data_IF_363685107528
#
_entry.id   IF_363685107528
#
_cell.length_a   1.000
_cell.length_b   1.000
_cell.length_c   1.000
_cell.angle_alpha   90.00
_cell.angle_beta   90.00
_cell.angle_gamma   90.00
#
_symmetry.space_group_name_H-M   'P 1'
#
loop_
_entity.id
_entity.type
_entity.pdbx_description
1 polymer ?
#
# COMPACT_ATOMS: atom_id res chain seq x y z
N UNK A 1 18.82 -6.88 4.43
CA UNK A 1 18.39 -5.24 3.53
C UNK A 1 16.86 -5.25 4.69
N UNK A 2 16.24 -4.16 4.86
CA UNK A 2 15.27 -3.76 5.41
C UNK A 2 14.20 -3.82 4.36
N UNK A 3 13.97 -4.73 3.47
CA UNK A 3 13.55 -4.74 2.07
C UNK A 3 13.08 -5.89 1.58
N UNK A 4 11.73 -6.35 2.29
CA UNK A 4 10.65 -7.66 1.99
C UNK A 4 10.06 -7.61 0.46
N UNK A 5 9.90 -8.41 -0.37
CA UNK A 5 9.47 -8.58 -1.33
C UNK A 5 8.48 -10.25 -1.31
N UNK A 6 7.63 -9.37 -2.30
CA UNK A 6 6.27 -10.79 -2.22
C UNK A 6 6.22 -11.43 -3.49
N UNK A 7 6.55 -12.95 -3.18
CA UNK A 7 6.52 -13.62 -4.51
C UNK A 7 5.51 -13.48 -5.55
N UNK A 8 4.15 -13.62 -4.91
CA UNK A 8 2.63 -12.75 -6.00
C UNK A 8 3.33 -11.34 -6.33
N UNK A 9 3.76 -10.36 -6.04
CA UNK A 9 3.96 -8.94 -6.58
C UNK A 9 5.57 -9.22 -7.77
N UNK A 10 6.17 -10.27 -6.93
CA UNK A 10 7.76 -10.58 -7.93
C UNK A 10 7.64 -10.77 -9.03
N UNK A 11 6.34 -11.98 -9.59
CA UNK A 11 5.94 -12.36 -10.33
C UNK A 11 5.19 -11.66 -11.47
N UNK A 12 4.78 -10.05 -10.95
CA UNK A 12 4.23 -9.45 -12.41
C UNK A 12 5.32 -8.67 -12.88
N UNK A 13 5.28 -8.93 -14.31
CA UNK A 13 6.16 -8.16 -15.11
C UNK A 13 6.18 -6.37 -14.92
N UNK A 14 7.57 -5.88 -14.84
CA UNK A 14 7.56 -4.76 -14.58
C UNK A 14 7.07 -3.68 -13.18
N UNK A 15 6.49 -4.57 -12.31
CA UNK A 15 6.09 -3.63 -11.28
C UNK A 15 7.60 -4.65 -10.42
N UNK A 16 7.75 -2.83 -9.61
CA UNK A 16 8.87 -2.33 -8.52
C UNK A 16 7.75 -2.70 -7.56
N UNK A 17 8.24 -3.49 -6.15
CA UNK A 17 7.31 -3.36 -5.01
C UNK A 17 8.61 -3.58 -4.14
N UNK A 18 8.21 -3.19 -2.50
CA UNK A 18 9.04 -3.79 -1.57
C UNK A 18 8.02 -2.99 -0.28
N UNK A 19 8.45 -3.85 0.85
CA UNK A 19 7.65 -3.58 2.47
C UNK A 19 9.57 -3.07 3.16
N UNK A 20 9.49 -1.82 3.33
CA UNK A 20 10.51 -1.44 4.12
C UNK A 20 10.12 -1.94 5.30
N UNK A 21 10.91 -2.85 6.10
CA UNK A 21 10.80 -2.98 7.56
C UNK A 21 11.25 -2.26 8.48
N UNK A 22 11.55 -2.46 9.74
CA UNK A 22 11.67 -1.73 10.94
C UNK A 22 13.52 -1.52 10.37
N UNK A 23 13.73 0.03 10.75
CA UNK A 23 15.27 0.17 9.89
C UNK A 23 15.73 0.35 11.56
N UNK A 24 16.72 -0.46 11.73
CA UNK A 24 17.53 -0.27 12.99
C UNK A 24 18.48 0.46 13.32
N UNK A 25 18.30 0.93 14.97
CA UNK A 25 18.97 2.27 15.24
C UNK A 25 18.50 3.54 15.21
N UNK A 26 17.24 4.16 14.45
CA UNK A 26 16.54 5.09 14.24
C UNK A 26 15.28 4.86 15.05
N UNK A 27 15.00 5.83 15.71
CA UNK A 27 14.16 5.90 17.19
C UNK A 27 12.94 6.52 16.43
N UNK A 28 11.98 5.71 16.53
CA UNK A 28 10.84 6.30 16.12
C UNK A 28 9.69 6.22 17.53
N UNK A 29 9.76 6.18 18.72
CA UNK A 29 8.77 6.43 19.95
C UNK A 29 9.14 7.73 19.93
N UNK A 30 8.25 8.81 19.28
CA UNK A 30 8.00 10.33 19.01
C UNK A 30 7.36 10.32 18.23
N UNK A 31 6.83 11.49 17.97
CA UNK A 31 5.31 11.63 16.92
C UNK A 31 5.74 11.87 15.81
N UNK A 32 4.59 11.04 15.23
CA UNK A 32 4.57 10.86 13.54
C UNK A 32 5.63 11.63 12.71
N UNK A 33 5.71 12.94 12.66
CA UNK A 33 6.33 13.52 11.93
C UNK A 33 7.49 13.96 12.39
N UNK A 34 7.75 13.49 13.39
CA UNK A 34 8.90 13.48 14.15
C UNK A 34 9.87 12.12 13.23
N UNK A 35 9.15 11.01 13.61
CA UNK A 35 9.68 9.53 13.21
C UNK A 35 9.68 9.96 11.55
N UNK A 36 8.52 10.09 10.88
CA UNK A 36 8.76 10.22 9.76
C UNK A 36 10.23 11.19 8.74
N UNK A 37 10.54 12.21 9.90
CA UNK A 37 11.52 13.17 9.36
C UNK A 37 12.57 12.48 9.68
N UNK A 38 13.05 11.11 11.07
CA UNK A 38 14.40 10.72 11.10
C UNK A 38 14.41 9.64 10.02
N UNK A 39 13.68 9.02 9.76
CA UNK A 39 13.21 7.78 8.82
C UNK A 39 13.62 8.08 7.21
N UNK A 40 13.19 9.53 6.74
CA UNK A 40 13.53 9.98 5.78
C UNK A 40 14.58 9.61 4.56
N UNK A 41 16.22 9.85 5.69
CA UNK A 41 17.09 9.92 4.90
C UNK A 41 17.73 7.98 4.74
N UNK A 42 16.65 7.65 5.61
CA UNK A 42 17.28 6.05 4.93
C UNK A 42 16.06 5.53 4.60
N UNK A 43 14.59 5.78 3.79
CA UNK A 43 14.17 5.55 2.96
C UNK A 43 14.56 5.98 1.69
N UNK A 44 14.76 7.41 1.59
CA UNK A 44 15.74 7.85 0.51
C UNK A 44 16.61 7.32 -0.58
N UNK A 45 17.33 6.59 0.74
CA UNK A 45 18.45 5.87 0.38
C UNK A 45 18.11 4.17 -0.24
N UNK A 46 17.25 3.45 0.71
CA UNK A 46 16.32 2.30 0.44
C UNK A 46 15.79 2.66 -1.43
N UNK A 47 14.89 3.84 -1.38
CA UNK A 47 14.42 3.55 -2.45
C UNK A 47 15.54 3.49 -3.90
N UNK A 48 16.49 4.66 -3.48
CA UNK A 48 17.07 4.96 -4.60
C UNK A 48 18.25 3.90 -4.95
N UNK A 49 18.82 3.04 -4.03
CA UNK A 49 19.93 1.66 -3.86
C UNK A 49 19.41 0.35 -4.46
N UNK A 50 18.31 0.61 -3.46
CA UNK A 50 17.65 -0.89 -3.31
C UNK A 50 16.52 -1.36 -4.27
N UNK A 51 15.79 -0.21 -4.33
CA UNK A 51 14.70 -0.21 -5.27
C UNK A 51 14.45 0.57 -6.95
N UNK A 52 15.85 1.37 -6.94
CA UNK A 52 16.02 2.31 -8.17
C UNK A 52 14.55 2.95 -8.40
N UNK A 53 14.12 3.47 -7.25
CA UNK A 53 13.18 4.34 -7.10
C UNK A 53 13.93 6.01 -6.99
N UNK A 54 13.80 7.39 -7.84
CA UNK A 54 13.83 8.50 -7.25
C UNK A 54 12.80 8.36 -6.26
N UNK A 55 13.43 9.04 -4.98
CA UNK A 55 12.74 9.36 -4.15
C UNK A 55 11.11 10.93 -4.17
N UNK A 56 11.65 11.41 -5.05
CA UNK A 56 11.14 12.90 -5.70
C UNK A 56 9.86 12.29 -6.93
N UNK A 57 9.96 11.35 -6.68
CA UNK A 57 8.66 10.27 -7.86
C UNK A 57 7.55 9.51 -6.81
N UNK A 58 7.85 9.94 -5.59
CA UNK A 58 6.96 9.00 -4.62
C UNK A 58 5.79 9.71 -4.29
N UNK A 59 4.48 9.26 -4.69
CA UNK A 59 3.13 9.84 -3.56
C UNK A 59 3.16 9.13 -2.48
N UNK A 60 3.24 9.87 -1.78
CA UNK A 60 2.50 9.55 -0.30
C UNK A 60 0.93 10.20 -0.06
N UNK A 61 0.37 8.91 0.56
CA UNK A 61 -1.22 9.43 1.32
C UNK A 61 -0.93 10.38 2.75
N UNK A 62 -1.27 11.33 2.90
CA UNK A 62 -1.59 11.65 4.25
C UNK A 62 -2.16 10.76 5.48
N UNK A 63 -2.67 10.01 5.70
CA UNK A 63 -3.39 8.44 6.27
C UNK A 63 -4.32 9.44 7.64
N UNK A 64 -5.10 9.41 7.38
CA UNK A 64 -6.07 10.25 8.19
C UNK A 64 -6.86 8.82 8.95
N UNK A 65 -6.72 7.42 8.59
CA UNK A 65 -7.48 6.31 9.31
C UNK A 65 -8.85 6.49 8.23
N UNK A 66 -9.02 6.88 7.34
CA UNK A 66 -10.41 7.13 6.43
C UNK A 66 -10.60 5.94 5.53
N UNK A 67 -11.36 6.18 4.29
CA UNK A 67 -11.38 5.38 3.44
C UNK A 67 -11.46 5.68 1.94
N UNK A 68 -10.88 7.09 2.01
CA UNK A 68 -10.50 7.91 0.34
C UNK A 68 -9.41 7.12 -0.34
N UNK A 69 -9.43 6.66 -1.40
CA UNK A 69 -8.42 6.81 -2.37
C UNK A 69 -8.43 7.22 -3.48
N UNK A 70 -7.26 8.50 -3.76
CA UNK A 70 -6.77 9.21 -4.81
C UNK A 70 -6.08 8.94 -5.92
N UNK A 71 -6.39 9.13 -6.81
CA UNK A 71 -6.03 8.49 -7.91
C UNK A 71 -4.76 9.58 -8.13
N UNK A 72 -3.77 9.39 -8.66
CA UNK A 72 -2.34 10.39 -8.37
C UNK A 72 -2.46 10.39 -9.93
N UNK A 73 -2.05 11.66 -10.42
CA UNK A 73 -2.27 12.15 -11.67
C UNK A 73 -0.61 11.86 -12.55
N UNK A 74 -0.37 12.20 -13.75
CA UNK A 74 1.44 12.18 -14.14
C UNK A 74 1.32 13.82 -13.96
N UNK A 75 2.06 14.28 -13.36
CA UNK A 75 2.41 15.62 -13.13
C UNK A 75 4.24 15.85 -12.18
N UNK A 76 4.65 16.75 -13.49
CA UNK A 76 6.07 17.28 -12.54
C UNK A 76 5.82 18.31 -11.69
N UNK A 77 6.67 18.78 -10.98
CA UNK A 77 6.57 19.75 -9.63
C UNK A 77 5.47 20.04 -8.96
N UNK A 78 4.75 19.06 -8.42
CA UNK A 78 3.94 19.25 -7.94
C UNK A 78 3.96 18.89 -6.40
N UNK A 79 3.68 19.06 -4.95
CA UNK A 79 3.79 18.34 -4.05
C UNK A 79 2.99 16.70 -3.89
N UNK A 80 4.01 15.80 -3.91
CA UNK A 80 3.23 14.75 -4.16
C UNK A 80 2.63 13.48 -2.50
N UNK A 81 2.15 14.59 -2.44
CA UNK A 81 1.09 14.34 -0.82
C UNK A 81 -0.15 14.52 -1.11
N UNK A 82 -1.05 13.72 -1.15
CA UNK A 82 -2.61 13.45 -1.03
C UNK A 82 -2.99 13.57 0.06
N UNK A 83 -3.54 15.12 0.31
CA UNK A 83 -3.94 15.17 1.04
C UNK A 83 -5.61 14.39 1.94
N UNK A 84 -5.95 13.94 3.07
CA UNK A 84 -6.99 13.49 3.44
C UNK A 84 -7.39 12.04 2.83
N UNK A 85 -6.35 11.50 2.24
CA UNK A 85 -6.22 9.65 1.81
C UNK A 85 -5.38 9.04 2.36
N UNK A 86 -5.97 8.08 2.44
CA UNK A 86 -5.38 6.75 3.49
C UNK A 86 -5.16 5.87 1.94
N UNK A 87 -5.13 6.11 0.68
CA UNK A 87 -4.97 4.91 -0.73
C UNK A 87 -4.58 6.04 -1.59
N UNK A 88 -3.97 5.03 -2.33
CA UNK A 88 -3.47 5.93 -3.50
C UNK A 88 -3.96 4.84 -4.60
N UNK A 89 -3.90 5.28 -6.29
CA UNK A 89 -3.59 4.57 -7.72
C UNK A 89 -3.14 5.27 -8.62
N UNK A 90 -2.64 4.71 -9.38
CA UNK A 90 -2.22 5.07 -10.18
C UNK A 90 -2.33 3.90 -11.75
N UNK A 91 -2.07 4.47 -12.97
CA UNK A 91 -2.12 3.46 -14.45
C UNK A 91 -0.78 4.33 -14.78
N UNK A 92 -0.06 5.29 -14.44
CA UNK A 92 0.85 6.10 -15.48
C UNK A 92 2.55 5.69 -14.76
N UNK A 93 3.16 5.04 -16.24
CA UNK A 93 4.32 4.22 -15.56
C UNK A 93 5.35 5.06 -15.21
N UNK A 94 6.29 5.08 -14.40
CA UNK A 94 6.91 5.68 -13.73
C UNK A 94 6.98 6.38 -12.65
N UNK A 95 5.28 6.21 -12.31
CA UNK A 95 4.65 6.99 -10.53
C UNK A 95 4.79 6.28 -9.32
N UNK A 96 5.33 5.68 -8.47
CA UNK A 96 5.25 5.26 -7.04
C UNK A 96 4.91 5.58 -5.87
N UNK A 97 3.89 4.68 -5.70
CA UNK A 97 3.12 4.96 -4.52
C UNK A 97 3.78 4.36 -3.40
N UNK A 98 3.65 4.74 -2.19
CA UNK A 98 3.84 4.94 -0.55
C UNK A 98 3.42 5.26 0.18
N UNK A 99 2.55 4.24 0.98
CA UNK A 99 2.56 4.64 2.51
C UNK A 99 3.24 3.77 3.74
N UNK A 100 3.05 4.78 4.92
CA UNK A 100 3.76 4.33 6.42
C UNK A 100 2.38 3.28 6.90
N UNK A 101 3.10 2.17 7.80
CA UNK A 101 2.22 1.44 8.16
C UNK A 101 3.23 1.17 9.42
N UNK A 102 2.58 0.95 10.92
CA UNK A 102 3.39 -0.01 11.88
C UNK A 102 2.53 -1.36 12.18
N UNK A 103 1.16 -1.29 12.88
CA UNK A 103 0.50 -2.04 13.19
C UNK A 103 -0.65 -2.34 12.19
N UNK A 104 -1.03 -1.29 11.28
CA UNK A 104 -2.30 -1.56 10.08
C UNK A 104 -1.22 -2.06 8.98
N UNK A 105 -2.53 -2.26 8.44
CA UNK A 105 -1.95 -3.58 6.84
C UNK A 105 -1.62 -2.41 5.79
N UNK A 106 -0.73 -2.69 4.94
CA UNK A 106 -0.69 -2.11 3.61
C UNK A 106 -0.98 -3.03 2.73
N UNK A 107 -2.08 -2.76 1.92
CA UNK A 107 -2.59 -3.12 0.96
C UNK A 107 -2.39 -2.93 -0.31
N UNK A 108 -1.79 -3.47 -1.26
CA UNK A 108 -1.70 -3.64 -3.15
C UNK A 108 -2.62 -4.28 -3.91
N UNK A 109 -3.12 -3.74 -4.54
CA UNK A 109 -3.68 -3.76 -5.42
C UNK A 109 -3.34 -3.67 -6.97
N UNK A 110 -3.18 -4.84 -7.81
CA UNK A 110 -2.22 -4.88 -9.13
C UNK A 110 -3.01 -5.61 -10.21
N UNK A 111 -3.33 -4.40 -10.76
CA UNK A 111 -3.78 -4.75 -12.44
C UNK A 111 -2.45 -5.10 -13.63
N UNK A 112 -2.22 -6.07 -13.53
CA UNK A 112 -1.32 -6.55 -14.86
C UNK A 112 -1.56 -6.40 -15.76
N UNK A 113 -3.26 -6.68 -16.65
CA UNK A 113 -3.59 -6.47 -17.73
C UNK A 113 -3.46 -4.98 -17.85
N UNK A 114 -4.49 -4.37 -17.54
CA UNK A 114 -4.38 -2.41 -17.57
C UNK A 114 -3.04 -1.64 -17.15
N UNK A 115 -2.04 -2.54 -16.47
CA UNK A 115 -0.62 -1.87 -15.62
C UNK A 115 -0.87 -0.91 -14.72
N UNK A 116 -2.26 -0.61 -13.78
CA UNK A 116 -2.66 0.21 -12.78
C UNK A 116 -2.44 -0.53 -11.47
N UNK A 117 -1.85 0.12 -10.75
CA UNK A 117 -2.15 0.20 -9.28
C UNK A 117 -2.09 0.67 -8.25
N UNK A 118 -3.06 0.03 -7.12
CA UNK A 118 -3.52 0.87 -5.98
C UNK A 118 -2.72 0.79 -5.06
N UNK A 119 -2.45 1.45 -3.54
CA UNK A 119 -1.67 0.98 -2.68
C UNK A 119 -2.66 1.81 -1.34
N UNK A 120 -2.96 1.08 -0.91
CA UNK A 120 -4.24 1.48 0.66
C UNK A 120 -3.59 1.33 2.08
N UNK A 121 -4.15 2.38 3.20
CA UNK A 121 -3.89 1.96 4.25
C UNK A 121 -5.00 1.49 5.24
N UNK A 122 -4.89 0.54 5.52
CA UNK A 122 -6.32 -0.26 6.15
C UNK A 122 -5.86 -0.83 7.65
N UNK A 123 -6.22 -0.08 8.46
CA UNK A 123 -6.48 -0.82 9.72
C UNK A 123 -7.69 -1.01 10.47
N UNK A 124 -8.26 -0.92 11.33
CA UNK A 124 -9.39 -0.96 12.36
C UNK A 124 -10.55 -0.25 11.49
N UNK A 125 -10.30 1.39 11.34
CA UNK A 125 -11.07 2.13 10.50
C UNK A 125 -11.21 1.54 8.97
N UNK A 126 -10.27 1.91 8.53
CA UNK A 126 -10.12 1.39 6.71
C UNK A 126 -10.63 0.42 6.56
N UNK A 127 -10.61 -1.03 7.37
CA UNK A 127 -11.48 -2.01 6.91
C UNK A 127 -12.62 -1.80 7.38
N UNK A 128 -13.08 -1.44 8.51
CA UNK A 128 -15.00 -1.20 8.88
C UNK A 128 -15.11 -0.03 7.67
N UNK A 129 -14.61 0.71 7.04
CA UNK A 129 -15.25 1.73 5.84
C UNK A 129 -14.98 0.95 4.72
N UNK A 130 -14.57 -0.38 4.47
CA UNK A 130 -14.41 -0.58 3.23
C UNK A 130 -13.46 -0.09 2.08
N UNK A 131 -11.69 0.58 2.83
CA UNK A 131 -11.22 1.00 2.06
C UNK A 131 -10.46 0.34 1.01
N UNK A 132 -10.38 -1.18 0.89
CA UNK A 132 -10.24 -1.86 -0.04
C UNK A 132 -10.78 -2.48 -0.93
N UNK A 133 -12.27 -2.48 -1.02
CA UNK A 133 -12.97 -3.00 -1.98
C UNK A 133 -13.70 -1.81 -2.73
N UNK A 134 -13.46 -0.28 -1.51
CA UNK A 134 -13.59 1.00 -2.68
C UNK A 134 -12.13 0.73 -3.56
N UNK A 135 -10.91 0.57 -3.29
CA UNK A 135 -9.73 0.64 -4.32
C UNK A 135 -9.84 -0.18 -5.14
N UNK A 136 -10.41 -1.46 -5.13
CA UNK A 136 -11.13 -2.53 -6.42
C UNK A 136 -12.24 -1.24 -7.41
N UNK A 137 -13.12 -0.77 -6.79
CA UNK A 137 -14.57 -0.33 -7.29
C UNK A 137 -13.48 1.42 -8.55
N UNK A 138 -12.66 1.70 -7.67
CA UNK A 138 -12.15 2.80 -8.41
C UNK A 138 -11.22 2.88 -9.40
N UNK A 139 -10.48 1.58 -9.31
CA UNK A 139 -9.82 1.07 -10.37
C UNK A 139 -10.58 0.42 -11.62
N UNK A 140 -11.69 -0.14 -11.32
CA UNK A 140 -12.59 -0.63 -12.25
C UNK A 140 -13.23 0.61 -12.83
N UNK A 141 -13.50 1.80 -12.28
CA UNK A 141 -14.16 3.04 -12.71
C UNK A 141 -12.96 3.47 -13.76
N UNK A 142 -11.88 4.11 -12.97
CA UNK A 142 -10.83 4.90 -13.69
C UNK A 142 -9.72 4.25 -14.36
N UNK A 143 -9.45 2.95 -14.26
CA UNK A 143 -8.76 2.52 -15.33
C UNK A 143 -8.92 1.11 -16.05
N UNK A 144 -10.76 0.88 -16.01
CA UNK A 144 -11.45 0.05 -16.43
C UNK A 144 -10.63 -1.38 -16.27
N UNK A 145 -9.84 -1.55 -14.82
CA UNK A 145 -9.60 -2.97 -14.11
C UNK A 145 -10.83 -3.68 -13.50
N UNK A 146 -10.56 -5.02 -14.19
CA UNK A 146 -11.70 -5.96 -13.89
C UNK A 146 -11.12 -6.66 -12.02
N UNK A 147 -12.52 -6.47 -11.38
CA UNK A 147 -11.69 -7.52 -10.33
C UNK A 147 -10.98 -8.74 -10.15
N UNK A 148 -11.52 -9.58 -11.52
CA UNK A 148 -10.90 -10.69 -11.56
C UNK A 148 -9.59 -10.43 -11.89
N UNK A 149 -9.16 -9.49 -12.53
CA UNK A 149 -7.56 -9.48 -13.45
C UNK A 149 -6.39 -9.10 -12.27
N UNK A 150 -7.09 -8.68 -10.65
CA UNK A 150 -6.48 -8.10 -9.47
C UNK A 150 -5.34 -9.09 -8.79
N UNK A 151 -4.27 -8.53 -8.70
CA UNK A 151 -3.77 -9.33 -7.57
C UNK A 151 -3.95 -8.62 -6.42
N UNK A 152 -4.36 -9.08 -5.17
CA UNK A 152 -3.69 -7.97 -3.87
C UNK A 152 -3.16 -8.70 -2.88
N UNK A 153 -2.64 -8.24 -2.26
CA UNK A 153 -1.19 -8.85 -1.38
C UNK A 153 -1.27 -7.84 -0.51
N UNK A 154 -1.42 -8.56 1.09
CA UNK A 154 -1.31 -7.69 2.34
C UNK A 154 -0.22 -7.76 2.82
N UNK A 155 0.02 -6.46 4.00
CA UNK A 155 1.22 -6.66 4.48
C UNK A 155 1.99 -7.19 5.89
N UNK A 156 2.89 -7.79 6.16
CA UNK A 156 2.64 -7.91 7.90
C UNK A 156 1.50 -6.87 8.82
N UNK A 157 0.49 -7.21 9.60
CA UNK A 157 0.30 -6.43 10.59
C UNK A 157 -0.18 -7.09 11.62
N UNK A 158 -0.70 -6.20 12.31
CA UNK A 158 -1.47 -6.88 14.19
C UNK A 158 -2.16 -7.41 13.84
N UNK A 159 -2.73 -8.69 14.48
CA UNK A 159 -3.43 -9.86 14.24
C UNK A 159 -3.82 -10.07 16.18
N UNK A 160 -5.05 -11.12 16.06
CA UNK A 160 -5.15 -11.66 16.92
C UNK A 160 -3.94 -12.77 17.72
N UNK A 161 -3.52 -13.03 18.83
CA UNK A 161 -4.12 -12.33 19.84
C UNK A 161 -4.01 -11.16 20.53
N UNK A 162 -2.60 -10.65 19.47
CA UNK A 162 -2.32 -9.44 19.78
C UNK A 162 -3.71 -7.81 19.97
N UNK A 163 -4.27 -8.37 18.98
CA UNK A 163 -5.40 -7.42 19.20
C UNK A 163 -6.63 -8.00 18.94
N UNK A 164 -7.73 -7.12 19.07
CA UNK A 164 -8.96 -7.55 19.45
C UNK A 164 -9.59 -8.07 17.72
N UNK A 165 -9.01 -7.15 16.94
CA UNK A 165 -10.07 -7.33 15.68
C UNK A 165 -8.95 -7.75 14.58
N UNK A 166 -9.26 -8.77 13.48
CA UNK A 166 -8.61 -9.72 12.45
C UNK A 166 -9.34 -8.55 11.58
N UNK A 167 -9.11 -7.27 11.14
CA UNK A 167 -9.35 -6.83 10.55
C UNK A 167 -8.36 -7.43 8.91
N UNK A 168 -7.16 -8.20 8.97
CA UNK A 168 -7.01 -8.79 7.90
C UNK A 168 -7.70 -9.81 7.29
N UNK A 169 -8.32 -10.44 7.90
CA UNK A 169 -9.60 -11.37 7.17
C UNK A 169 -10.20 -10.66 6.72
N UNK A 170 -10.72 -9.40 8.28
CA UNK A 170 -12.08 -8.79 7.07
C UNK A 170 -12.07 -8.01 5.41
N UNK A 171 -10.27 -7.57 5.71
CA UNK A 171 -10.09 -6.91 4.09
C UNK A 171 -9.78 -8.07 3.04
N UNK A 172 -9.45 -9.26 3.08
CA UNK A 172 -9.43 -10.69 2.63
C UNK A 172 -10.91 -10.94 1.72
N UNK A 173 -12.32 -10.95 2.97
CA UNK A 173 -13.12 -11.27 2.89
C UNK A 173 -14.22 -10.00 1.63
N UNK A 174 -13.78 -8.60 2.11
CA UNK A 174 -14.20 -7.11 1.36
C UNK A 174 -14.02 -7.62 0.06
N UNK A 175 -12.38 -7.70 -0.10
CA UNK A 175 -11.46 -7.79 -1.53
C UNK A 175 -12.44 -9.44 -2.59
N UNK A 176 -12.48 -10.69 -1.76
CA UNK A 176 -12.95 -11.72 -2.42
C UNK A 176 -14.96 -11.52 -2.47
N UNK A 177 -15.54 -10.68 -1.75
CA UNK A 177 -16.68 -9.84 -2.32
C UNK A 177 -17.33 -8.87 -3.38
N UNK A 178 -16.01 -8.35 -3.24
CA UNK A 178 -15.72 -7.46 -4.69
C UNK A 178 -15.56 -8.10 -6.37
N UNK A 179 -14.95 -9.37 -5.85
CA UNK A 179 -15.25 -10.18 -7.50
C UNK A 179 -13.08 -10.73 -7.53
N UNK A 180 -12.45 -10.25 -6.42
CA UNK A 180 -11.31 -10.44 -6.46
C UNK A 180 -11.09 -12.23 -6.51
N UNK A 181 -10.72 -12.64 -7.31
CA UNK A 181 -10.37 -14.38 -6.76
C UNK A 181 -9.19 -14.76 -5.54
N UNK A 182 -10.26 -15.87 -5.15
CA UNK A 182 -9.69 -15.71 -3.19
C UNK A 182 -8.24 -17.10 -3.41
N UNK A 183 -7.66 -17.01 -4.98
CA UNK A 183 -6.49 -17.29 -4.90
C UNK A 183 -5.46 -16.29 -5.31
N UNK A 184 -5.94 -14.87 -5.90
CA UNK A 184 -5.60 -13.97 -6.11
C UNK A 184 -5.28 -13.11 -5.11
N UNK A 185 -5.89 -13.69 -3.79
CA UNK A 185 -5.17 -12.43 -2.14
C UNK A 185 -4.13 -13.06 -1.75
N UNK A 186 -3.50 -12.35 -1.70
CA UNK A 186 -1.75 -12.95 -0.81
C UNK A 186 -2.15 -12.34 0.24
N UNK A 187 -1.54 -12.97 1.41
CA UNK A 187 -2.10 -12.68 2.70
C UNK A 187 -0.44 -13.33 3.83
N UNK A 188 0.64 -12.43 3.78
CA UNK A 188 1.57 -13.46 4.68
C UNK A 188 1.50 -14.32 5.83
N UNK A 189 0.18 -13.74 6.50
CA UNK A 189 -0.13 -14.17 8.07
C UNK A 189 0.79 -13.93 9.19
N UNK A 190 1.80 -13.14 8.76
CA UNK A 190 2.75 -12.52 10.37
C UNK A 190 1.86 -11.19 10.89
N UNK A 191 2.23 -11.20 12.24
CA UNK A 191 1.95 -10.74 13.42
C UNK A 191 2.81 -9.12 13.47
N UNK A 192 2.56 -8.17 13.25
CA UNK A 192 3.64 -7.27 14.08
C UNK A 192 4.04 -6.83 15.41
#
# INVERSE_FOLDING_TARGET
MPVEFFPALSAIPGLIHGFVTRIPGVAVDVDRAEALARLKPEHDRILTRDLGIDPASLWLAEQVHGERVSVCPPTEGVERLQPGSDGLATATPGEFLGIYVADCCAVWLVDPVRRACALVHSGKNGSALGIAPRAVGLMAERFGSRAADLTVQLSPCIRPPAYEIDFAARIREDCAAAGVPADQIHDPGVCT
#
